data_IF_203099475495
#
_entry.id   IF_203099475495
#
_cell.length_a   1.000
_cell.length_b   1.000
_cell.length_c   1.000
_cell.angle_alpha   90.00
_cell.angle_beta   90.00
_cell.angle_gamma   90.00
#
_symmetry.space_group_name_H-M   'P 1'
#
loop_
_entity.id
_entity.type
_entity.pdbx_description
1 polymer ?
#
# COMPACT_ATOMS: atom_id res chain seq x y z
N UNK A 1 50.14 -4.59 -16.66
CA UNK A 1 48.89 -4.07 -16.93
C UNK A 1 48.53 -2.99 -15.90
N UNK A 2 48.63 -1.39 -16.44
CA UNK A 2 48.09 -0.92 -14.81
C UNK A 2 46.37 -0.82 -15.17
N UNK A 3 45.75 -0.99 -14.37
CA UNK A 3 44.53 -0.65 -13.44
C UNK A 3 44.09 0.28 -14.06
N UNK A 4 43.51 0.45 -14.82
CA UNK A 4 42.60 1.89 -14.84
C UNK A 4 41.16 2.03 -13.56
N UNK A 5 41.27 2.61 -13.24
CA UNK A 5 40.51 3.08 -12.39
C UNK A 5 38.93 3.26 -12.96
N UNK A 6 37.98 2.39 -11.84
CA UNK A 6 36.48 2.76 -12.28
C UNK A 6 36.34 4.01 -12.38
N UNK A 7 35.44 3.91 -13.63
CA UNK A 7 34.84 5.52 -14.34
C UNK A 7 34.02 5.80 -13.07
N UNK A 8 33.21 6.71 -12.80
CA UNK A 8 32.36 7.99 -11.83
C UNK A 8 31.53 7.10 -12.38
N UNK A 9 30.27 6.37 -11.07
CA UNK A 9 28.94 5.86 -11.34
C UNK A 9 28.09 6.26 -12.50
N UNK A 10 28.10 5.90 -13.19
CA UNK A 10 26.42 6.34 -14.40
C UNK A 10 25.62 7.07 -13.83
N UNK A 11 25.65 8.30 -13.59
CA UNK A 11 24.41 8.68 -13.02
C UNK A 11 23.24 8.08 -13.05
N UNK A 12 22.27 7.34 -11.97
CA UNK A 12 20.80 6.68 -12.46
C UNK A 12 20.36 7.42 -13.01
N UNK A 13 19.95 7.16 -14.81
CA UNK A 13 18.94 8.16 -15.28
C UNK A 13 17.33 8.32 -14.70
N UNK A 14 16.86 9.39 -14.93
CA UNK A 14 15.33 9.50 -14.29
C UNK A 14 14.47 8.33 -14.53
N UNK A 15 13.30 8.40 -14.08
CA UNK A 15 12.53 7.22 -14.69
C UNK A 15 12.33 7.19 -16.27
N UNK A 16 12.24 5.66 -16.70
CA UNK A 16 11.86 5.31 -17.93
C UNK A 16 10.22 5.75 -18.30
N UNK A 17 9.38 6.71 -18.42
CA UNK A 17 8.01 7.21 -18.19
C UNK A 17 7.43 6.26 -19.72
N UNK A 18 8.14 6.08 -20.49
CA UNK A 18 7.30 4.77 -21.35
C UNK A 18 7.17 3.10 -21.02
N UNK A 19 8.21 3.01 -20.21
CA UNK A 19 8.69 2.00 -19.92
C UNK A 19 7.37 1.86 -18.45
N UNK A 20 7.24 2.58 -17.87
CA UNK A 20 6.55 2.83 -16.61
C UNK A 20 5.19 2.74 -17.14
N UNK A 21 4.46 3.21 -17.73
CA UNK A 21 3.60 4.04 -18.41
C UNK A 21 2.97 2.66 -19.31
N UNK A 22 3.47 1.82 -20.20
CA UNK A 22 3.33 0.57 -20.42
C UNK A 22 3.23 -0.65 -19.34
N UNK A 23 3.64 -0.63 -18.56
CA UNK A 23 3.75 -1.17 -17.51
C UNK A 23 2.66 -1.29 -16.45
N UNK A 24 1.93 0.11 -16.13
CA UNK A 24 0.91 0.15 -15.31
C UNK A 24 -0.81 -0.14 -16.30
N UNK A 25 -0.19 -0.08 -17.87
CA UNK A 25 -1.29 -0.40 -19.11
C UNK A 25 -1.66 -1.73 -18.65
N UNK A 26 -0.49 -2.54 -19.24
CA UNK A 26 -0.25 -3.85 -18.95
C UNK A 26 -1.14 -4.84 -17.91
N UNK A 27 -1.04 -4.27 -16.56
CA UNK A 27 -1.95 -4.51 -14.94
C UNK A 27 -3.24 -4.21 -15.13
N UNK A 28 -3.58 -2.63 -15.94
CA UNK A 28 -4.56 -2.33 -16.07
C UNK A 28 -6.15 -3.32 -16.93
N UNK A 29 -5.23 -3.85 -17.41
CA UNK A 29 -6.12 -5.07 -18.52
C UNK A 29 -7.34 -4.36 -18.97
N UNK A 30 -7.10 -2.89 -19.81
CA UNK A 30 -8.36 -1.80 -20.54
C UNK A 30 -8.72 -3.36 -21.59
N UNK A 31 -9.94 -2.37 -21.43
CA UNK A 31 -11.67 -3.25 -22.36
C UNK A 31 -11.69 -1.66 -23.32
N UNK A 32 -12.14 -2.15 -24.45
CA UNK A 32 -13.15 -0.94 -25.18
C UNK A 32 -14.13 -1.06 -24.42
N UNK A 33 -14.36 0.75 -24.24
CA UNK A 33 -15.37 1.87 -24.02
C UNK A 33 -14.90 1.76 -22.76
N UNK A 34 -14.23 1.46 -21.68
CA UNK A 34 -14.07 1.86 -20.52
C UNK A 34 -13.60 3.15 -20.48
N UNK A 35 -14.17 4.21 -19.42
CA UNK A 35 -13.81 5.21 -18.92
C UNK A 35 -13.13 5.71 -18.27
N UNK A 36 -11.51 6.12 -18.34
CA UNK A 36 -10.15 6.05 -17.50
C UNK A 36 -9.83 8.13 -17.47
N UNK A 37 -9.98 8.07 -15.94
CA UNK A 37 -9.63 9.02 -15.42
C UNK A 37 -8.16 9.25 -14.52
N UNK A 38 -7.33 9.88 -15.40
CA UNK A 38 -6.28 10.02 -14.39
C UNK A 38 -6.03 11.44 -13.38
N UNK A 39 -5.59 10.84 -12.14
CA UNK A 39 -5.77 12.08 -10.81
C UNK A 39 -4.05 11.68 -10.27
N UNK A 40 -3.96 13.36 -10.39
CA UNK A 40 -2.45 13.57 -10.18
C UNK A 40 -1.77 14.70 -9.61
N UNK A 41 -0.45 15.27 -8.76
CA UNK A 41 0.43 16.74 -8.87
C UNK A 41 0.87 16.70 -10.28
N UNK A 42 0.56 18.11 -10.54
CA UNK A 42 1.43 18.49 -11.79
C UNK A 42 3.00 18.63 -11.60
N UNK A 43 3.69 18.48 -12.31
CA UNK A 43 5.31 18.36 -12.39
C UNK A 43 5.95 17.26 -12.79
N UNK A 44 6.60 16.51 -12.57
CA UNK A 44 7.73 15.53 -12.55
C UNK A 44 7.16 14.53 -13.23
N UNK A 45 5.80 13.69 -12.92
CA UNK A 45 5.40 13.02 -13.34
C UNK A 45 4.34 13.35 -14.43
N UNK A 46 4.63 14.30 -15.02
CA UNK A 46 3.40 14.73 -16.58
C UNK A 46 3.41 13.70 -17.60
N UNK A 47 4.61 13.52 -17.98
CA UNK A 47 5.00 12.90 -19.12
C UNK A 47 4.50 11.16 -18.96
N UNK A 48 4.23 10.70 -17.98
CA UNK A 48 3.52 9.31 -17.68
C UNK A 48 1.87 9.95 -17.91
N UNK A 49 1.02 10.86 -17.84
CA UNK A 49 -0.23 11.18 -18.24
C UNK A 49 -0.40 11.02 -19.93
N UNK A 50 0.36 11.42 -20.38
CA UNK A 50 0.20 11.37 -21.76
C UNK A 50 0.21 9.67 -22.13
N UNK A 51 1.07 9.39 -21.61
CA UNK A 51 1.96 7.48 -21.94
C UNK A 51 0.33 6.63 -21.33
N UNK A 52 -0.22 7.25 -20.55
CA UNK A 52 -1.60 6.72 -20.28
C UNK A 52 -2.48 6.94 -20.83
N UNK A 53 -2.94 7.83 -20.85
CA UNK A 53 -3.97 8.41 -22.34
C UNK A 53 -3.71 7.79 -23.66
N UNK A 54 -2.61 7.89 -24.06
CA UNK A 54 -2.47 7.63 -25.63
C UNK A 54 -2.90 6.03 -25.31
N UNK A 55 -2.35 5.19 -24.57
CA UNK A 55 -2.12 3.71 -23.92
C UNK A 55 -3.81 3.25 -24.13
N UNK A 56 -4.43 4.29 -23.13
CA UNK A 56 -5.91 3.83 -23.29
C UNK A 56 -6.91 3.99 -24.69
N UNK A 57 -6.45 5.12 -25.41
CA UNK A 57 -7.13 5.36 -26.85
C UNK A 57 -6.75 4.38 -27.52
N UNK A 58 -5.07 3.58 -27.41
CA UNK A 58 -5.09 2.48 -28.17
C UNK A 58 -5.34 0.83 -27.85
N UNK A 59 -5.78 1.14 -26.61
CA UNK A 59 -6.80 -0.35 -26.36
C UNK A 59 -8.45 0.11 -26.50
N UNK A 60 -8.56 1.28 -26.91
CA UNK A 60 -10.06 1.25 -27.46
C UNK A 60 -10.87 2.38 -26.56
N UNK A 61 -10.24 2.36 -25.06
CA UNK A 61 -10.82 2.84 -23.64
C UNK A 61 -10.93 4.60 -24.19
N UNK A 62 -12.28 4.98 -23.34
CA UNK A 62 -12.22 6.64 -23.65
C UNK A 62 -11.40 7.09 -22.60
N UNK A 63 -10.19 8.22 -22.59
CA UNK A 63 -9.62 8.92 -21.91
C UNK A 63 -10.88 10.53 -21.69
N UNK A 64 -11.21 10.48 -20.34
CA UNK A 64 -11.93 11.26 -19.91
C UNK A 64 -10.50 12.22 -19.89
N UNK A 65 -9.76 12.09 -19.25
CA UNK A 65 -8.45 14.04 -19.08
C UNK A 65 -7.79 13.09 -17.99
N UNK A 66 -6.95 14.13 -17.55
CA UNK A 66 -6.27 14.35 -16.32
C UNK A 66 -7.13 15.25 -15.09
N UNK A 67 -7.19 14.79 -13.96
CA UNK A 67 -7.41 16.00 -12.87
C UNK A 67 -6.44 16.14 -12.20
N UNK A 68 -6.01 17.52 -11.61
CA UNK A 68 -5.12 18.16 -11.13
C UNK A 68 -5.58 18.40 -9.50
N UNK A 69 -4.51 17.69 -8.35
CA UNK A 69 -4.75 17.79 -7.60
C UNK A 69 -4.14 19.09 -6.08
N UNK A 70 -3.70 19.53 -7.61
CA UNK A 70 -2.43 20.76 -6.73
C UNK A 70 -2.33 21.48 -8.06
N UNK A 71 -3.06 23.07 -7.84
CA UNK A 71 -3.04 24.19 -9.01
C UNK A 71 -3.78 23.76 -10.28
N UNK A 72 -3.45 24.85 -10.88
CA UNK A 72 -3.87 24.56 -12.52
C UNK A 72 -2.97 23.22 -12.84
N UNK A 73 -3.47 22.24 -13.87
CA UNK A 73 -2.67 21.37 -14.12
C UNK A 73 -1.86 21.92 -15.47
N UNK A 74 -1.23 21.13 -16.51
CA UNK A 74 -0.86 21.27 -17.66
C UNK A 74 -2.33 21.34 -18.89
N UNK A 75 -2.77 22.48 -19.75
CA UNK A 75 -3.77 22.61 -20.51
C UNK A 75 -3.90 21.31 -21.26
N UNK A 76 -2.92 20.41 -21.49
CA UNK A 76 -3.61 18.90 -21.92
C UNK A 76 -4.28 17.90 -21.37
N UNK A 77 -4.45 18.16 -20.09
CA UNK A 77 -4.80 17.28 -18.84
C UNK A 77 -6.16 17.63 -19.13
N UNK A 78 -6.75 18.81 -19.40
CA UNK A 78 -8.29 19.44 -19.76
C UNK A 78 -9.06 18.93 -20.54
N UNK A 79 -10.51 18.39 -20.47
CA UNK A 79 -11.30 17.99 -21.19
C UNK A 79 -12.83 18.59 -20.88
N UNK A 80 -13.66 18.23 -21.72
CA UNK A 80 -14.63 18.60 -21.16
C UNK A 80 -15.54 17.94 -20.03
N UNK A 81 -14.59 16.57 -19.46
CA UNK A 81 -15.03 15.89 -18.25
C UNK A 81 -14.32 16.62 -17.04
N UNK A 82 -13.05 16.60 -16.85
CA UNK A 82 -12.50 17.31 -15.85
C UNK A 82 -12.78 18.99 -15.64
N UNK A 83 -13.16 19.79 -16.81
CA UNK A 83 -13.53 21.19 -16.78
C UNK A 83 -15.30 20.93 -16.32
N UNK A 84 -16.09 20.18 -16.31
CA UNK A 84 -17.32 20.12 -15.49
C UNK A 84 -16.82 19.18 -13.74
N UNK A 85 -15.92 18.87 -14.12
CA UNK A 85 -15.07 18.14 -12.22
C UNK A 85 -15.13 19.45 -11.08
N UNK A 86 -14.27 20.63 -12.17
CA UNK A 86 -14.49 21.89 -11.48
C UNK A 86 -15.13 22.47 -11.02
N UNK A 87 -16.57 22.77 -11.71
CA UNK A 87 -17.48 23.22 -11.10
C UNK A 87 -18.68 22.23 -10.39
N UNK A 88 -18.16 21.02 -10.19
CA UNK A 88 -19.13 19.90 -9.47
C UNK A 88 -18.61 20.33 -7.96
N UNK A 89 -19.96 21.04 -7.18
CA UNK A 89 -19.76 20.87 -6.06
C UNK A 89 -19.10 19.78 -4.82
N UNK A 90 -18.85 19.42 -3.96
CA UNK A 90 -18.14 18.06 -3.08
C UNK A 90 -19.44 17.35 -2.85
N UNK A 91 -20.63 17.48 -2.68
CA UNK A 91 -21.47 16.82 -2.53
C UNK A 91 -21.98 15.69 -3.89
N UNK A 92 -21.52 16.48 -4.95
CA UNK A 92 -21.98 15.89 -6.45
C UNK A 92 -21.07 14.67 -7.05
N UNK A 93 -19.63 15.11 -6.44
CA UNK A 93 -18.77 14.34 -6.88
C UNK A 93 -18.82 12.81 -7.38
N UNK A 94 -19.20 12.25 -6.30
CA UNK A 94 -19.73 10.86 -6.35
C UNK A 94 -20.45 10.48 -7.13
N UNK A 95 -21.41 11.39 -7.47
CA UNK A 95 -22.51 10.97 -8.75
C UNK A 95 -21.76 11.15 -10.00
N UNK A 96 -20.93 12.63 -10.58
CA UNK A 96 -20.14 12.76 -11.55
C UNK A 96 -19.58 11.50 -11.59
N UNK A 97 -18.45 11.37 -10.65
CA UNK A 97 -17.14 10.02 -11.11
C UNK A 97 -17.68 8.81 -11.32
N UNK A 98 -18.94 8.14 -10.89
CA UNK A 98 -20.12 6.83 -10.96
C UNK A 98 -19.77 6.40 -12.74
N UNK A 99 -19.42 7.29 -13.44
CA UNK A 99 -19.26 7.00 -14.74
C UNK A 99 -17.67 6.49 -15.20
N UNK A 100 -16.48 6.47 -14.07
CA UNK A 100 -15.69 6.53 -14.50
C UNK A 100 -15.01 4.54 -13.97
N UNK A 101 -15.30 4.42 -15.27
CA UNK A 101 -14.75 2.88 -15.06
C UNK A 101 -13.21 2.39 -14.80
N UNK A 102 -12.25 3.65 -14.95
CA UNK A 102 -11.32 3.12 -13.93
C UNK A 102 -10.55 4.26 -14.35
N UNK A 103 -10.04 4.32 -12.66
CA UNK A 103 -9.09 5.67 -11.95
C UNK A 103 -7.51 5.04 -11.86
N UNK A 104 -6.79 6.21 -12.31
CA UNK A 104 -5.02 5.72 -11.90
C UNK A 104 -4.44 7.22 -11.33
N UNK A 105 -4.83 6.62 -9.84
CA UNK A 105 -3.82 7.53 -8.82
C UNK A 105 -2.40 7.95 -8.84
N UNK A 106 -2.16 8.85 -9.49
CA UNK A 106 -0.73 9.21 -9.79
C UNK A 106 -0.17 9.92 -8.74
N UNK A 107 1.16 9.66 -8.71
CA UNK A 107 2.06 10.52 -7.60
C UNK A 107 1.62 11.81 -7.42
N UNK A 108 1.90 12.13 -5.97
CA UNK A 108 0.92 13.14 -4.95
C UNK A 108 -0.78 13.19 -4.74
N UNK A 109 -1.51 12.07 -5.42
CA UNK A 109 -2.61 11.95 -5.48
C UNK A 109 -3.16 11.36 -3.81
N UNK A 110 -3.63 11.66 -2.78
CA UNK A 110 -3.94 11.10 -2.20
C UNK A 110 -5.40 10.98 -1.29
N UNK A 111 -6.13 9.89 -0.83
CA UNK A 111 -7.07 9.99 -0.38
C UNK A 111 -8.02 11.62 0.56
N UNK A 112 -6.96 12.22 0.86
CA UNK A 112 -7.64 13.69 1.11
C UNK A 112 -8.05 14.84 0.28
N UNK A 113 -7.61 14.71 -0.80
CA UNK A 113 -8.16 14.90 -1.91
C UNK A 113 -9.86 14.94 -2.39
N UNK A 114 -10.61 16.19 -2.57
CA UNK A 114 -11.73 15.74 -3.05
C UNK A 114 -12.25 14.26 -3.88
N UNK A 115 -11.50 14.80 -5.23
CA UNK A 115 -11.70 14.08 -6.32
C UNK A 115 -11.47 12.68 -5.89
N UNK A 116 -10.39 12.54 -5.37
CA UNK A 116 -10.09 11.12 -5.01
C UNK A 116 -11.00 10.48 -4.02
N UNK A 117 -10.99 11.21 -2.74
CA UNK A 117 -12.00 10.98 -2.14
C UNK A 117 -13.18 10.45 -2.73
N UNK A 118 -13.98 11.08 -3.12
CA UNK A 118 -15.06 10.87 -4.23
C UNK A 118 -15.07 9.70 -4.99
N UNK A 119 -13.77 9.47 -5.73
CA UNK A 119 -13.56 8.47 -6.24
C UNK A 119 -13.26 7.12 -5.55
N UNK A 120 -13.20 6.99 -4.24
CA UNK A 120 -12.90 6.13 -3.11
C UNK A 120 -14.15 5.68 -2.86
N UNK A 121 -15.72 6.61 -2.28
CA UNK A 121 -16.54 6.37 -2.49
C UNK A 121 -17.27 5.25 -3.61
N UNK A 122 -17.17 5.90 -4.54
CA UNK A 122 -17.49 4.96 -5.94
C UNK A 122 -16.93 3.44 -5.97
N UNK A 123 -15.75 3.45 -5.69
CA UNK A 123 -15.19 1.82 -5.21
C UNK A 123 -16.17 1.25 -4.51
N UNK A 124 -16.07 1.43 -2.90
CA UNK A 124 -16.70 1.52 -1.91
C UNK A 124 -18.15 0.92 -2.43
N UNK A 125 -18.69 1.82 -3.24
CA UNK A 125 -20.30 1.17 -4.05
C UNK A 125 -20.27 0.28 -4.99
N UNK A 126 -19.06 -0.44 -5.43
CA UNK A 126 -18.97 -1.77 -6.16
C UNK A 126 -18.43 -1.23 -7.49
N UNK A 127 -18.27 0.15 -8.02
CA UNK A 127 -18.60 0.92 -9.19
C UNK A 127 -17.10 0.74 -9.59
N UNK A 128 -16.51 0.84 -10.93
CA UNK A 128 -15.19 0.67 -11.30
C UNK A 128 -13.39 0.06 -10.31
N UNK A 129 -12.49 0.57 -10.70
CA UNK A 129 -11.45 0.16 -10.14
C UNK A 129 -10.36 1.13 -10.24
N UNK A 130 -9.13 1.01 -9.77
CA UNK A 130 -8.17 1.54 -9.34
C UNK A 130 -6.86 1.14 -9.73
N UNK A 131 -5.59 1.73 -10.29
CA UNK A 131 -4.08 1.46 -10.10
C UNK A 131 -4.23 3.09 -9.01
N UNK A 132 -3.37 2.75 -8.18
CA UNK A 132 -3.19 3.34 -6.97
C UNK A 132 -1.19 3.25 -7.05
N UNK A 133 -0.38 4.58 -7.75
CA UNK A 133 0.69 4.46 -8.26
C UNK A 133 1.44 5.76 -7.34
N UNK A 134 1.71 5.62 -5.92
CA UNK A 134 2.50 6.53 -5.54
C UNK A 134 3.31 7.13 -5.44
N UNK A 135 4.44 5.81 -6.16
CA UNK A 135 6.03 6.29 -6.22
C UNK A 135 6.86 6.87 -5.17
N UNK A 136 6.25 6.55 -3.51
CA UNK A 136 6.66 7.46 -2.49
C UNK A 136 6.84 5.99 -1.47
N UNK A 137 6.86 6.23 -0.03
CA UNK A 137 6.66 5.17 0.70
C UNK A 137 7.85 4.16 1.38
N UNK A 138 8.69 5.07 0.87
CA UNK A 138 9.95 4.30 1.25
C UNK A 138 10.54 4.89 2.56
N UNK A 139 10.95 4.06 3.09
CA UNK A 139 11.34 4.15 5.05
C UNK A 139 12.43 3.93 5.93
N UNK A 140 13.33 4.43 6.55
CA UNK A 140 13.99 4.31 7.11
C UNK A 140 13.38 3.01 8.58
N UNK A 141 15.00 2.67 8.97
CA UNK A 141 14.39 1.76 10.24
C UNK A 141 13.88 1.94 11.13
N UNK A 142 13.27 3.17 11.65
CA UNK A 142 12.26 3.90 12.69
C UNK A 142 10.89 3.86 12.14
N UNK A 143 10.83 3.91 10.78
CA UNK A 143 9.51 3.96 10.25
C UNK A 143 9.31 5.79 9.85
N UNK A 144 10.53 6.23 9.78
CA UNK A 144 10.23 7.69 9.44
C UNK A 144 10.59 7.55 7.31
N UNK A 145 9.65 8.16 7.22
CA UNK A 145 9.48 8.27 5.66
C UNK A 145 10.58 9.20 5.21
N UNK A 146 11.74 8.53 3.84
CA UNK A 146 12.63 8.89 3.14
C UNK A 146 12.34 9.59 1.64
N UNK A 147 12.74 10.59 1.66
CA UNK A 147 12.59 11.16 0.32
C UNK A 147 13.29 10.24 -0.75
N UNK A 148 12.33 10.10 -1.78
CA UNK A 148 12.69 9.25 -2.96
C UNK A 148 13.69 10.63 -4.40
N UNK A 149 14.85 9.39 -3.77
CA UNK A 149 16.18 9.82 -5.16
C UNK A 149 16.63 8.90 -5.72
N UNK A 150 17.17 9.20 -7.07
CA UNK A 150 17.39 8.28 -7.77
C UNK A 150 17.94 6.69 -7.64
N UNK A 151 18.45 6.39 -6.43
CA UNK A 151 18.54 4.76 -6.27
C UNK A 151 17.42 4.40 -5.57
N UNK A 152 16.49 4.78 -5.37
CA UNK A 152 15.15 4.65 -4.71
C UNK A 152 14.39 4.78 -6.23
N UNK A 153 14.11 5.44 -7.35
CA UNK A 153 13.93 5.14 -8.24
C UNK A 153 14.19 4.19 -9.09
N UNK A 154 15.64 3.83 -9.00
CA UNK A 154 15.72 3.11 -9.92
C UNK A 154 15.23 1.58 -9.46
N UNK A 155 14.90 1.29 -8.13
CA UNK A 155 14.69 0.65 -7.44
C UNK A 155 13.18 -0.08 -7.44
N UNK A 156 12.46 1.16 -7.47
CA UNK A 156 11.10 1.09 -7.39
C UNK A 156 10.53 0.53 -9.24
N UNK A 157 11.60 0.99 -10.26
CA UNK A 157 11.05 0.66 -11.63
C UNK A 157 11.43 -0.26 -11.66
N UNK A 158 12.70 -1.09 -11.22
CA UNK A 158 13.19 -2.43 -11.46
C UNK A 158 11.68 -3.52 -10.81
N UNK A 159 11.18 -3.02 -9.66
CA UNK A 159 10.25 -3.76 -8.63
C UNK A 159 9.14 -3.58 -9.91
N UNK A 160 8.48 -2.50 -10.41
CA UNK A 160 7.39 -2.46 -11.22
C UNK A 160 7.70 -3.11 -12.60
N UNK A 161 8.86 -3.56 -13.32
CA UNK A 161 9.41 -3.82 -14.98
C UNK A 161 9.68 -5.31 -14.67
N UNK A 162 10.30 -5.78 -13.63
CA UNK A 162 10.56 -7.20 -13.23
C UNK A 162 10.25 -7.78 -12.42
N UNK A 163 9.13 -7.73 -11.66
CA UNK A 163 8.21 -8.23 -11.39
C UNK A 163 7.74 -9.41 -11.63
N UNK A 164 7.98 -10.71 -11.42
CA UNK A 164 6.97 -11.74 -12.22
C UNK A 164 5.59 -12.20 -11.26
N UNK A 165 4.74 -11.19 -11.69
CA UNK A 165 3.31 -11.19 -11.65
C UNK A 165 2.61 -12.58 -11.25
N UNK A 166 2.40 -13.19 -11.97
CA UNK A 166 2.30 -14.36 -12.29
C UNK A 166 2.33 -15.58 -10.70
N UNK A 167 4.06 -15.58 -10.78
CA UNK A 167 4.61 -15.56 -9.47
C UNK A 167 4.11 -15.18 -8.48
N UNK A 168 3.77 -14.21 -8.11
CA UNK A 168 3.72 -13.24 -7.16
C UNK A 168 2.08 -13.37 -6.48
N UNK A 169 0.78 -13.51 -7.92
CA UNK A 169 -0.11 -13.92 -7.74
C UNK A 169 -0.72 -15.37 -7.27
N UNK A 170 0.24 -16.38 -7.94
CA UNK A 170 0.29 -17.84 -6.98
C UNK A 170 0.76 -17.94 -5.40
N UNK A 171 1.87 -16.90 -4.79
CA UNK A 171 2.17 -17.11 -3.83
C UNK A 171 1.71 -16.86 -3.02
N UNK A 172 0.76 -15.22 -3.55
CA UNK A 172 -0.28 -14.47 -2.76
C UNK A 172 -1.38 -15.36 -2.57
N UNK A 173 -1.75 -15.89 -3.30
CA UNK A 173 -3.32 -17.10 -3.56
C UNK A 173 -2.85 -18.48 -2.38
N UNK A 174 -1.67 -18.79 -2.63
CA UNK A 174 -1.03 -19.87 -1.13
C UNK A 174 -1.42 -18.83 -0.07
N UNK A 175 -0.52 -18.15 0.40
CA UNK A 175 -1.09 -17.62 1.41
C UNK A 175 -2.13 -17.41 2.33
N UNK A 176 -3.31 -17.53 1.01
CA UNK A 176 -4.92 -16.69 1.38
C UNK A 176 -5.29 -18.47 1.98
N UNK A 177 -5.25 -18.98 1.19
CA UNK A 177 -6.01 -20.57 1.14
C UNK A 177 -5.40 -21.39 2.18
N UNK A 178 -3.72 -21.21 2.86
CA UNK A 178 -2.91 -21.84 4.32
C UNK A 178 -3.55 -21.06 5.19
N UNK A 179 -3.95 -19.87 5.11
CA UNK A 179 -4.83 -18.91 6.33
C UNK A 179 -5.92 -19.01 6.78
N UNK A 180 -7.01 -19.30 5.27
CA UNK A 180 -8.28 -19.86 5.63
C UNK A 180 -7.87 -20.92 5.75
N UNK A 181 -7.14 -21.98 5.89
CA UNK A 181 -7.14 -23.49 5.51
C UNK A 181 -8.45 -24.29 6.53
N UNK A 182 -8.21 -24.04 8.12
CA UNK A 182 -9.17 -24.54 9.02
C UNK A 182 -9.49 -22.65 9.91
N UNK A 183 -10.95 -23.22 9.96
CA UNK A 183 -11.58 -22.15 10.90
C UNK A 183 -11.02 -21.50 12.14
N UNK A 184 -9.97 -22.49 12.64
CA UNK A 184 -9.49 -22.32 13.63
C UNK A 184 -7.56 -22.23 13.36
N UNK A 185 -6.98 -21.81 12.08
CA UNK A 185 -6.21 -21.35 11.93
C UNK A 185 -5.39 -19.98 12.41
N UNK A 186 -4.61 -20.24 13.36
CA UNK A 186 -3.79 -19.11 13.90
C UNK A 186 -2.57 -18.44 12.77
N UNK A 187 -2.65 -17.47 12.37
CA UNK A 187 -1.40 -16.33 12.04
C UNK A 187 -0.58 -16.18 13.66
N UNK A 188 0.43 -16.62 13.24
CA UNK A 188 1.16 -15.76 14.28
C UNK A 188 2.56 -15.42 14.13
N UNK A 189 2.42 -14.14 15.02
CA UNK A 189 3.57 -13.10 14.45
C UNK A 189 4.84 -13.22 15.51
N UNK A 190 5.61 -13.00 15.47
CA UNK A 190 7.16 -12.93 16.67
C UNK A 190 8.21 -12.28 16.29
N UNK A 191 8.84 -11.34 16.82
CA UNK A 191 10.28 -11.28 16.73
C UNK A 191 10.98 -10.83 17.88
N UNK A 192 12.29 -11.16 17.67
CA UNK A 192 13.47 -10.85 18.49
C UNK A 192 13.33 -9.72 20.08
N UNK A 193 12.19 -8.81 19.08
CA UNK A 193 12.42 -7.39 20.16
C UNK A 193 11.27 -7.76 21.01
N UNK A 194 10.29 -8.78 20.62
CA UNK A 194 9.47 -9.05 21.65
C UNK A 194 8.13 -9.71 21.25
N UNK A 195 7.70 -9.15 19.64
CA UNK A 195 6.36 -9.05 19.75
C UNK A 195 5.71 -10.86 19.50
N UNK A 196 4.62 -10.95 19.68
CA UNK A 196 3.85 -12.24 20.47
C UNK A 196 2.77 -12.77 20.44
N UNK A 197 1.99 -11.86 18.89
CA UNK A 197 0.70 -11.80 18.70
C UNK A 197 -0.09 -12.45 17.70
N UNK A 198 -0.79 -13.48 17.76
CA UNK A 198 -1.88 -14.39 17.07
C UNK A 198 -3.22 -13.52 17.16
N UNK A 199 -3.98 -13.87 15.76
CA UNK A 199 -5.40 -13.66 15.49
C UNK A 199 -5.24 -14.68 13.94
N UNK A 200 -6.79 -14.69 13.74
CA UNK A 200 -7.44 -15.57 12.77
C UNK A 200 -8.09 -14.48 11.44
N UNK A 201 -8.13 -14.72 10.29
CA UNK A 201 -8.43 -14.26 9.56
C UNK A 201 -10.35 -14.21 9.08
N UNK A 202 -10.44 -15.75 9.81
CA UNK A 202 -11.71 -15.99 9.29
C UNK A 202 -12.18 -16.02 7.96
N UNK A 203 -13.05 -15.64 7.42
CA UNK A 203 -13.96 -15.38 5.98
C UNK A 203 -13.28 -13.78 5.91
N UNK A 204 -12.51 -12.54 6.19
CA UNK A 204 -12.65 -11.30 6.05
C UNK A 204 -11.88 -11.44 4.89
N UNK A 205 -12.55 -10.31 3.77
CA UNK A 205 -11.79 -9.92 2.97
C UNK A 205 -10.21 -10.15 2.74
N UNK A 206 -9.68 -10.64 1.85
CA UNK A 206 -7.89 -10.36 1.79
C UNK A 206 -7.77 -9.94 0.69
N UNK A 207 -7.02 -8.82 0.76
CA UNK A 207 -6.79 -8.10 -0.29
C UNK A 207 -4.96 -8.62 -1.12
N UNK A 208 -5.29 -8.86 -2.13
CA UNK A 208 -3.79 -9.61 -3.14
C UNK A 208 -3.47 -8.03 -3.18
N UNK A 209 -2.38 -7.45 -3.02
CA UNK A 209 -1.78 -6.68 -4.19
C UNK A 209 -0.57 -7.30 -4.94
N UNK A 210 -1.16 -8.33 -5.97
CA UNK A 210 -0.65 -9.03 -6.93
C UNK A 210 -0.12 -8.13 -8.35
N UNK A 211 -1.13 -7.18 -8.60
CA UNK A 211 -0.60 -6.72 -9.76
C UNK A 211 -2.05 -7.02 -10.32
N UNK A 212 -2.85 -7.46 -10.41
CA UNK A 212 -4.09 -7.31 -11.33
C UNK A 212 -5.05 -6.78 -11.07
N UNK A 213 -5.09 -5.47 -11.99
CA UNK A 213 -5.96 -4.07 -12.36
C UNK A 213 -6.69 -4.52 -12.78
N UNK A 214 -7.25 -5.88 -13.23
CA UNK A 214 -8.50 -6.29 -14.45
C UNK A 214 -10.23 -5.94 -13.73
N UNK A 215 -10.62 -5.81 -14.94
CA UNK A 215 -12.37 -5.29 -14.50
C UNK A 215 -12.77 -6.85 -13.88
N UNK A 216 -12.10 -8.18 -14.61
CA UNK A 216 -12.41 -9.29 -13.87
C UNK A 216 -12.06 -9.46 -12.48
N UNK A 217 -11.11 -8.64 -12.04
CA UNK A 217 -10.69 -8.53 -10.82
C UNK A 217 -11.60 -8.07 -9.85
N UNK A 218 -12.05 -7.22 -10.51
CA UNK A 218 -12.72 -5.88 -9.68
C UNK A 218 -14.04 -6.57 -9.23
N UNK A 219 -14.73 -7.30 -9.81
CA UNK A 219 -15.48 -7.50 -9.95
C UNK A 219 -16.02 -8.94 -8.66
N UNK A 220 -14.85 -9.15 -8.87
CA UNK A 220 -14.28 -10.05 -7.44
C UNK A 220 -14.43 -9.43 -5.83
N UNK A 221 -14.38 -8.30 -6.26
CA UNK A 221 -13.83 -7.28 -5.25
C UNK A 221 -14.95 -7.12 -3.50
N UNK A 222 -14.37 -7.56 -2.40
CA UNK A 222 -15.17 -7.72 -1.71
C UNK A 222 -14.88 -6.33 -0.62
N UNK A 223 -14.13 -5.30 -0.52
CA UNK A 223 -14.00 -3.94 0.29
C UNK A 223 -13.30 -3.30 -0.75
N UNK A 224 -12.82 -2.08 -0.92
CA UNK A 224 -12.61 -0.69 -1.39
C UNK A 224 -11.00 -1.11 -1.73
N UNK A 225 -10.02 -1.53 -0.96
CA UNK A 225 -8.70 -1.93 -1.50
C UNK A 225 -8.75 -3.13 -2.68
N UNK A 226 -9.27 -3.84 -2.03
CA UNK A 226 -9.87 -4.97 -3.24
C UNK A 226 -10.01 -4.79 -4.90
N UNK A 227 -10.52 -3.44 -4.95
CA UNK A 227 -10.82 -2.51 -6.11
C UNK A 227 -9.37 -1.59 -6.52
N UNK A 228 -8.47 -1.55 -5.60
CA UNK A 228 -7.23 -0.63 -5.66
C UNK A 228 -6.10 -0.87 -5.47
N UNK A 229 -5.58 -1.82 -7.02
CA UNK A 229 -4.16 -2.11 -7.38
C UNK A 229 -3.02 -1.41 -7.32
N UNK A 230 -2.08 -1.19 -5.90
CA UNK A 230 -1.39 -0.99 -5.24
C UNK A 230 0.35 -1.04 -6.61
N UNK A 231 0.91 -0.72 -7.17
CA UNK A 231 1.81 -1.00 -7.83
C UNK A 231 3.16 -0.07 -7.68
N UNK A 232 4.58 -0.47 -7.46
CA UNK A 232 4.98 -2.20 -7.37
C UNK A 232 4.00 -2.76 -6.50
N UNK A 233 3.78 -3.87 -7.30
CA UNK A 233 2.84 -5.07 -6.61
C UNK A 233 3.34 -5.41 -5.44
N UNK A 234 2.98 -6.26 -4.25
CA UNK A 234 3.87 -7.15 -3.26
C UNK A 234 3.43 -7.41 -2.30
N UNK A 235 2.28 -7.07 -1.55
CA UNK A 235 1.76 -7.60 -0.23
C UNK A 235 0.00 -8.35 -0.08
N UNK A 236 0.30 -8.97 0.64
CA UNK A 236 -1.55 -8.83 1.15
C UNK A 236 -1.60 -8.07 2.24
N UNK A 237 -2.92 -7.37 2.48
CA UNK A 237 -3.53 -7.44 3.82
C UNK A 237 -4.53 -7.82 3.33
N UNK A 238 -5.12 -7.87 5.10
CA UNK A 238 -6.34 -7.81 5.58
C UNK A 238 -6.28 -7.47 7.38
N UNK A 239 -7.41 -7.61 7.02
CA UNK A 239 -8.27 -6.67 8.63
C UNK A 239 -8.50 -7.98 9.59
N UNK A 240 -7.58 -8.24 10.28
CA UNK A 240 -8.36 -9.92 10.95
C UNK A 240 -9.72 -9.91 12.11
N UNK A 241 -10.30 -10.65 12.29
CA UNK A 241 -11.34 -10.81 13.23
C UNK A 241 -10.95 -10.24 14.08
N UNK A 242 -11.35 -9.12 14.69
CA UNK A 242 -10.69 -8.11 16.24
C UNK A 242 -10.84 -9.32 17.35
N UNK A 243 -11.91 -9.58 17.54
CA UNK A 243 -11.71 -10.59 19.15
C UNK A 243 -10.96 -11.56 19.03
N UNK A 244 -10.36 -12.18 17.83
CA UNK A 244 -9.65 -13.30 17.90
C UNK A 244 -7.94 -12.68 18.07
N UNK A 245 -7.94 -11.31 17.92
CA UNK A 245 -6.61 -11.05 18.43
C UNK A 245 -6.10 -10.67 19.59
N UNK A 246 -4.77 -11.43 20.09
CA UNK A 246 -4.76 -11.62 21.60
C UNK A 246 -3.13 -11.77 21.42
N UNK A 247 -2.05 -11.14 22.33
CA UNK A 247 -0.62 -11.11 22.44
C UNK A 247 -0.41 -9.56 22.78
N UNK A 248 1.31 -9.35 22.22
CA UNK A 248 1.79 -8.37 22.68
C UNK A 248 2.41 -7.48 21.18
N UNK A 249 2.77 -6.58 20.70
CA UNK A 249 3.44 -5.49 19.42
C UNK A 249 4.71 -5.17 20.18
N UNK A 250 5.69 -5.49 20.29
CA UNK A 250 6.90 -4.34 20.22
C UNK A 250 7.50 -3.50 19.42
N UNK A 251 6.81 -2.41 19.58
CA UNK A 251 7.02 -1.33 18.34
C UNK A 251 8.49 -1.19 18.17
N UNK A 252 9.23 -0.37 17.29
CA UNK A 252 10.39 0.18 16.54
C UNK A 252 10.60 1.59 17.86
N UNK A 253 11.66 1.97 18.02
CA UNK A 253 11.65 3.18 18.62
C UNK A 253 11.39 4.44 17.68
N UNK A 254 10.48 5.26 17.93
CA UNK A 254 9.91 5.77 16.94
C UNK A 254 9.13 7.32 17.80
N UNK A 255 8.89 8.49 17.13
CA UNK A 255 7.66 9.55 17.28
C UNK A 255 6.25 8.96 18.00
N UNK A 256 6.10 9.19 19.60
CA UNK A 256 4.67 9.17 19.38
C UNK A 256 4.03 10.66 20.29
N UNK A 257 2.80 11.23 19.66
CA UNK A 257 2.79 12.62 19.94
C UNK A 257 3.74 13.83 20.22
N UNK A 258 4.66 13.72 19.15
CA UNK A 258 5.79 14.46 19.21
C UNK A 258 6.54 14.50 20.27
N UNK A 259 6.86 13.29 20.66
CA UNK A 259 8.17 13.03 21.70
C UNK A 259 8.72 11.54 21.12
N UNK A 260 9.87 11.53 21.16
CA UNK A 260 10.53 9.93 20.72
C UNK A 260 10.12 8.92 22.12
N UNK A 261 9.65 8.12 21.59
CA UNK A 261 9.58 6.59 23.09
C UNK A 261 10.57 5.29 22.53
N UNK A 262 10.83 4.54 23.18
CA UNK A 262 12.21 3.59 23.21
C UNK A 262 11.33 2.72 23.90
N UNK A 263 11.77 1.63 23.66
CA UNK A 263 11.12 -0.34 23.75
C UNK A 263 9.36 -0.21 24.40
N UNK A 264 8.63 0.16 23.09
CA UNK A 264 7.47 0.13 23.30
C UNK A 264 6.51 -1.08 23.49
N UNK A 265 5.89 -1.95 23.85
CA UNK A 265 5.00 -2.61 23.95
C UNK A 265 3.84 -2.71 24.15
N UNK A 266 3.29 -2.60 23.19
CA UNK A 266 1.74 -2.85 23.49
C UNK A 266 1.21 -4.51 23.79
N UNK A 267 0.26 -4.32 24.63
CA UNK A 267 -0.98 -6.09 24.96
C UNK A 267 -1.96 -5.45 24.35
N UNK A 268 -2.55 -6.57 23.15
CA UNK A 268 -3.85 -6.72 23.47
C UNK A 268 -4.41 -7.81 24.01
N UNK A 269 -6.14 -7.35 23.86
CA UNK A 269 -7.04 -8.45 24.26
C UNK A 269 -8.04 -8.06 23.40
N UNK A 270 -8.33 -9.27 22.80
CA UNK A 270 -9.55 -9.26 21.40
C UNK A 270 -10.08 -7.96 20.87
N UNK A 271 -8.60 -7.75 20.10
CA UNK A 271 -8.11 -6.33 19.31
C UNK A 271 -7.84 -5.24 19.25
N UNK A 272 -7.82 -4.91 20.76
CA UNK A 272 -7.66 -3.59 21.73
C UNK A 272 -6.34 -3.58 22.44
N UNK A 273 -6.18 -2.60 22.28
CA UNK A 273 -4.74 -1.98 23.34
C UNK A 273 -5.25 -1.90 24.64
N UNK A 274 -4.58 -2.99 25.94
CA UNK A 274 -5.30 -3.02 26.91
C UNK A 274 -4.08 -2.40 28.20
N UNK A 275 -3.17 -2.65 27.75
CA UNK A 275 -1.88 -1.97 28.46
C UNK A 275 -1.02 -1.38 27.48
N UNK A 276 -0.28 -0.49 27.57
CA UNK A 276 1.12 -0.06 27.62
C UNK A 276 2.02 -0.08 27.84
N UNK A 277 3.38 -0.57 27.73
CA UNK A 277 4.83 -0.40 28.34
C UNK A 277 6.01 0.96 27.73
N UNK A 278 6.82 1.59 27.97
CA UNK A 278 7.45 2.27 26.74
C UNK A 278 9.03 2.36 28.22
N UNK A 279 10.62 1.86 27.99
CA UNK A 279 11.39 2.60 28.38
C UNK A 279 11.66 3.73 28.83
N UNK A 280 11.28 4.91 27.69
CA UNK A 280 10.92 6.03 27.91
C UNK A 280 9.25 6.84 27.17
N UNK A 281 8.77 7.75 27.86
CA UNK A 281 8.15 8.35 27.36
C UNK A 281 6.48 7.71 27.44
N UNK A 282 6.52 6.79 28.00
CA UNK A 282 4.77 6.41 27.44
C UNK A 282 3.54 6.90 27.42
N UNK A 283 3.99 7.91 28.61
CA UNK A 283 2.98 9.27 28.68
C UNK A 283 2.24 9.48 27.18
N UNK A 284 3.61 9.88 26.00
CA UNK A 284 3.13 10.61 24.67
C UNK A 284 2.07 9.39 23.86
N UNK A 285 2.10 8.21 23.96
CA UNK A 285 1.89 7.24 23.48
C UNK A 285 0.57 7.02 24.16
N UNK A 286 -0.13 7.15 25.39
CA UNK A 286 -1.15 6.92 25.76
C UNK A 286 -2.01 8.39 25.74
N UNK A 287 -1.52 9.54 25.28
CA UNK A 287 -1.90 10.30 24.77
C UNK A 287 -2.14 10.61 23.24
N UNK A 288 -1.50 9.84 22.44
CA UNK A 288 -2.15 9.71 21.30
C UNK A 288 -3.20 8.64 21.17
N UNK A 289 -3.38 7.49 21.73
CA UNK A 289 -4.51 6.79 22.27
C UNK A 289 -5.52 7.63 22.36
N UNK A 290 -5.06 8.44 23.60
CA UNK A 290 -6.30 8.94 23.50
C UNK A 290 -7.30 10.25 22.89
N UNK A 291 -6.24 10.36 21.91
CA UNK A 291 -6.56 11.69 20.88
C UNK A 291 -8.06 10.90 19.93
N UNK A 292 -7.64 10.03 19.60
CA UNK A 292 -8.95 8.95 18.62
C UNK A 292 -9.48 7.75 18.75
N UNK A 293 -9.36 7.23 20.31
CA UNK A 293 -10.13 6.11 20.87
C UNK A 293 -11.53 6.10 19.91
N UNK A 294 -12.17 5.10 20.01
CA UNK A 294 -11.21 3.55 20.43
C UNK A 294 -10.84 3.35 18.94
N UNK A 295 -10.81 3.92 17.97
CA UNK A 295 -10.13 3.34 16.41
C UNK A 295 -8.03 3.33 17.06
N UNK A 296 -7.93 4.54 17.15
CA UNK A 296 -5.99 4.45 17.65
C UNK A 296 -6.04 3.43 18.99
N UNK A 297 -6.61 2.54 19.70
CA UNK A 297 -6.70 1.74 20.78
C UNK A 297 -6.66 0.14 19.98
N UNK A 298 -7.55 0.28 18.59
CA UNK A 298 -7.74 -0.89 17.81
C UNK A 298 -6.62 -1.45 17.07
N UNK A 299 -6.66 -2.78 16.62
CA UNK A 299 -5.67 -3.57 16.14
C UNK A 299 -6.36 -3.15 14.65
N UNK A 300 -5.51 -2.83 13.86
CA UNK A 300 -6.22 -2.61 12.37
C UNK A 300 -6.21 -3.40 11.61
N UNK A 301 -4.82 -4.23 11.17
CA UNK A 301 -4.31 -4.72 9.74
C UNK A 301 -3.37 -5.73 9.87
N UNK A 302 -3.04 -6.82 9.43
CA UNK A 302 -1.63 -7.61 8.75
C UNK A 302 -1.52 -7.23 7.67
N UNK A 303 -0.18 -7.05 7.13
CA UNK A 303 0.28 -6.61 6.08
C UNK A 303 1.16 -7.22 5.81
N UNK A 304 1.62 -8.87 4.69
CA UNK A 304 2.86 -9.30 4.68
C UNK A 304 3.31 -9.14 3.16
N UNK A 305 4.60 -8.61 3.24
CA UNK A 305 5.35 -8.54 1.97
C UNK A 305 5.56 -9.82 1.11
N UNK A 306 5.77 -10.13 -0.10
CA UNK A 306 5.71 -10.92 -0.80
C UNK A 306 6.77 -10.53 -2.04
N UNK A 307 7.02 -9.23 -1.99
CA UNK A 307 7.50 -8.93 -3.59
C UNK A 307 9.50 -9.39 -3.32
N UNK A 308 9.71 -9.96 -3.97
CA UNK A 308 11.30 -10.38 -3.80
C UNK A 308 12.37 -8.81 -4.53
N UNK A 309 11.80 -9.02 -5.00
CA UNK A 309 12.38 -7.08 -6.04
C UNK A 309 12.66 -6.32 -4.94
N UNK A 310 11.09 -6.19 -3.79
CA UNK A 310 11.07 -5.24 -3.33
C UNK A 310 11.93 -5.23 -0.98
N UNK A 311 11.93 -6.59 -1.24
CA UNK A 311 12.75 -7.11 -0.28
C UNK A 311 13.95 -6.04 0.36
N UNK A 312 13.81 -5.85 1.76
CA UNK A 312 14.63 -5.53 2.40
C UNK A 312 16.52 -5.99 2.47
N UNK A 313 16.97 -5.59 1.61
CA UNK A 313 18.37 -5.71 1.35
C UNK A 313 19.53 -5.37 2.51
N UNK A 314 20.34 -6.30 3.84
CA UNK A 314 21.24 -5.97 4.11
C UNK A 314 22.75 -5.44 3.66
N UNK A 315 23.05 -5.94 1.98
CA UNK A 315 24.14 -5.62 1.33
C UNK A 315 23.81 -4.30 0.38
N UNK A 316 23.07 -3.14 0.65
CA UNK A 316 23.43 -1.98 -0.35
C UNK A 316 23.94 -1.06 0.52
N UNK A 317 25.04 -0.19 0.00
CA UNK A 317 26.03 0.53 0.71
C UNK A 317 25.90 1.05 2.00
N UNK A 318 24.30 1.34 2.01
CA UNK A 318 23.96 2.17 3.22
C UNK A 318 22.57 1.65 4.22
N UNK A 319 22.58 2.34 4.93
CA UNK A 319 21.25 1.82 5.70
C UNK A 319 20.20 1.33 5.57
N UNK A 320 19.94 -0.22 5.87
CA UNK A 320 18.71 -0.90 5.18
C UNK A 320 17.24 -0.04 5.47
N UNK A 321 16.71 -0.04 4.41
CA UNK A 321 15.55 0.97 4.33
C UNK A 321 14.59 -0.12 4.21
N UNK A 322 12.82 -0.04 4.15
CA UNK A 322 11.84 -0.49 3.74
C UNK A 322 11.27 -0.28 2.51
N UNK A 323 11.09 -0.98 1.19
CA UNK A 323 10.83 -0.32 0.33
C UNK A 323 9.60 -0.68 0.55
N UNK A 324 8.52 0.83 -0.28
CA UNK A 324 7.10 0.72 -1.00
C UNK A 324 6.31 0.44 -0.01
N UNK A 325 6.25 1.00 0.96
CA UNK A 325 4.82 0.80 2.28
C UNK A 325 5.17 -1.06 2.72
N UNK A 326 6.30 -1.65 2.84
CA UNK A 326 6.72 -2.36 3.25
C UNK A 326 6.32 -3.76 2.32
N UNK A 327 6.32 -3.96 1.16
CA UNK A 327 5.74 -4.73 -0.10
C UNK A 327 6.67 -5.98 -0.12
N UNK A 328 8.06 -5.45 0.14
CA UNK A 328 9.24 -6.33 -0.09
C UNK A 328 8.86 -7.52 0.55
N UNK A 329 9.69 -9.11 0.40
CA UNK A 329 8.98 -10.27 0.36
C UNK A 329 9.82 -10.31 2.37
N UNK A 330 9.26 -10.73 3.19
CA UNK A 330 9.06 -10.91 4.49
C UNK A 330 9.10 -9.74 5.19
N UNK A 331 8.45 -8.60 4.85
CA UNK A 331 8.31 -7.36 5.68
C UNK A 331 6.85 -7.29 6.19
N UNK A 332 6.96 -7.37 7.63
CA UNK A 332 5.32 -7.08 8.20
C UNK A 332 4.93 -5.81 8.50
N UNK A 333 3.84 -6.07 8.37
CA UNK A 333 2.72 -4.76 9.26
C UNK A 333 1.66 -4.72 9.98
N UNK A 334 2.26 -4.30 11.20
CA UNK A 334 1.18 -4.41 11.89
C UNK A 334 0.53 -3.33 12.82
N UNK A 335 -0.47 -2.98 11.88
CA UNK A 335 -1.06 -1.62 11.96
C UNK A 335 -1.92 -1.25 13.25
N UNK A 336 -2.26 -0.21 14.00
CA UNK A 336 -3.30 0.57 14.51
C UNK A 336 -4.52 1.00 13.89
N UNK A 337 -5.57 1.24 14.46
CA UNK A 337 -6.57 1.88 14.04
C UNK A 337 -7.93 1.57 13.13
N UNK A 338 -8.50 2.61 12.52
CA UNK A 338 -9.67 2.32 11.12
C UNK A 338 -9.20 0.76 10.20
N UNK A 339 -9.90 0.49 10.21
CA UNK A 339 -9.51 -0.63 9.17
C UNK A 339 -11.13 -1.11 8.32
N UNK A 340 -11.51 0.02 8.20
CA UNK A 340 -13.18 -0.09 7.47
C UNK A 340 -12.58 -0.52 5.73
N UNK A 341 -11.35 0.49 5.80
CA UNK A 341 -11.38 -0.15 4.14
C UNK A 341 -10.96 -1.20 3.57
N UNK A 342 -10.96 -2.27 4.58
CA UNK A 342 -10.11 -3.26 4.35
C UNK A 342 -11.76 -4.59 4.75
N UNK A 343 -12.77 -3.74 5.19
CA UNK A 343 -13.48 -4.55 5.23
C UNK A 343 -13.93 -4.95 6.68
N UNK A 344 -13.47 -4.08 7.92
CA UNK A 344 -13.16 -5.12 9.12
C UNK A 344 -14.04 -3.98 9.78
N UNK A 345 -14.67 -3.63 11.13
CA UNK A 345 -15.36 -2.99 11.57
C UNK A 345 -15.15 -1.22 12.51
N UNK A 346 -13.72 -1.52 12.70
CA UNK A 346 -13.23 -0.24 13.15
C UNK A 346 -13.22 1.12 12.29
N UNK A 347 -13.82 1.87 12.92
CA UNK A 347 -13.69 3.21 11.96
C UNK A 347 -13.81 4.27 13.03
N UNK A 348 -12.80 5.42 12.20
CA UNK A 348 -12.46 6.35 12.74
C UNK A 348 -11.50 7.45 12.49
N UNK A 349 -11.04 6.94 11.02
CA UNK A 349 -9.93 7.30 10.56
C UNK A 349 -8.44 7.62 11.02
N UNK A 350 -8.35 7.08 12.24
CA UNK A 350 -6.88 6.94 12.84
C UNK A 350 -6.24 5.44 12.12
N UNK A 351 -4.95 6.00 11.66
CA UNK A 351 -4.19 4.93 10.67
C UNK A 351 -2.50 4.98 11.76
N UNK A 352 -1.96 4.01 11.99
CA UNK A 352 -0.67 3.89 12.17
C UNK A 352 -0.22 2.63 11.86
N UNK A 353 0.91 3.21 10.72
CA UNK A 353 1.32 1.91 10.50
C UNK A 353 2.94 1.40 11.52
N UNK A 354 3.16 0.00 11.08
CA UNK A 354 4.31 -0.57 12.13
C UNK A 354 4.89 -1.73 11.43
N UNK A 355 6.27 -1.42 10.77
CA UNK A 355 6.77 -2.71 10.30
C UNK A 355 7.78 -3.03 10.91
N UNK A 356 7.96 -4.86 10.81
CA UNK A 356 8.71 -5.72 11.47
C UNK A 356 9.30 -5.94 10.19
N UNK A 357 10.86 -6.02 10.22
CA UNK A 357 11.52 -6.49 9.37
C UNK A 357 12.47 -7.92 9.52
N UNK A 358 12.19 -8.38 10.81
CA UNK A 358 12.85 -9.58 11.65
C UNK A 358 11.77 -10.62 12.05
N UNK A 359 10.56 -10.44 11.36
CA UNK A 359 9.64 -10.87 11.93
C UNK A 359 9.72 -12.82 11.11
N UNK A 360 9.25 -13.50 12.10
CA UNK A 360 8.73 -14.84 11.89
C UNK A 360 7.04 -14.76 11.78
N UNK A 361 6.59 -15.91 10.75
CA UNK A 361 5.37 -15.33 10.34
C UNK A 361 5.09 -17.06 9.83
N UNK A 362 3.94 -17.28 10.94
CA UNK A 362 3.31 -19.11 11.07
C UNK A 362 2.03 -18.69 11.20
N UNK A 363 1.74 -19.95 10.16
CA UNK A 363 0.44 -20.20 9.76
C UNK A 363 0.01 -21.50 10.44
N UNK A 364 -0.69 -21.45 11.12
CA UNK A 364 -0.93 -23.18 12.02
C UNK A 364 0.09 -23.76 12.18
N UNK A 365 0.39 -24.73 11.25
CA UNK A 365 1.97 -25.17 12.10
C UNK A 365 3.33 -24.84 10.82
N UNK A 366 2.56 -23.78 9.61
CA UNK A 366 3.93 -23.55 8.60
C UNK A 366 4.12 -22.25 8.87
N UNK A 367 5.65 -22.31 8.86
CA UNK A 367 6.27 -20.40 8.70
C UNK A 367 6.80 -20.48 7.47
N UNK A 368 5.98 -19.30 7.04
CA UNK A 368 6.46 -18.40 6.05
C UNK A 368 7.07 -17.11 5.84
N UNK A 369 7.12 -16.70 6.69
CA UNK A 369 8.44 -15.87 7.39
C UNK A 369 9.42 -16.15 7.88
N UNK A 370 10.68 -16.57 8.45
CA UNK A 370 11.59 -16.99 9.06
C UNK A 370 12.98 -15.40 9.46
N UNK A 371 12.18 -15.19 10.37
CA UNK A 371 13.67 -13.87 10.59
C UNK A 371 13.58 -12.57 9.52
N UNK A 372 12.23 -12.01 9.14
CA UNK A 372 12.12 -11.30 7.91
C UNK A 372 12.36 -11.94 6.77
N UNK A 373 12.72 -13.16 5.81
CA UNK A 373 13.14 -13.90 5.14
C UNK A 373 12.13 -14.72 4.27
N UNK A 374 11.07 -14.37 3.81
CA UNK A 374 10.16 -15.29 3.15
C UNK A 374 10.65 -16.91 2.67
N UNK A 375 10.19 -17.81 3.32
CA UNK A 375 10.68 -19.08 2.73
C UNK A 375 9.39 -20.12 2.29
N UNK A 376 8.62 -19.63 1.79
CA UNK A 376 8.01 -20.27 1.12
C UNK A 376 7.66 -20.33 -0.63
#
# INVERSE_FOLDING_TARGET
>A
MACTPPGPPEALAAPDFALIGSAVLERLHLQAGERILLVGAPGRWDPLHDVLTDGARAAGAEALGSWSVAGAGPPEWSTEFTTRLTETEADGLVDALSVVDVGVMLPGATPAHPVYAAYQEVLRGGIGRAVHFHWLGAYDGSGAELEVDSEIDAHYQRALLETDYGSLAELQMAFEEAARGMAETDIRVTTPMGTDISFRIGDRPVTRQDGDASAARALLARNLIDREIELPAGAIRVAPVEESVNGRIAFPDAVWSGEFVQGLVLTFEGGTVVSATAATNVEAVEAEMASAAPASRSFRELALGFNPLLAVTENTAGAPWIPYYGYGAGVVRLSLGDNSELGGAVTGGYVRWNFLTDATVTVGDEIWVDNGRLVR
#
